data_IF_856763982545
#
_entry.id   IF_856763982545
#
_cell.length_a   1.000
_cell.length_b   1.000
_cell.length_c   1.000
_cell.angle_alpha   90.00
_cell.angle_beta   90.00
_cell.angle_gamma   90.00
#
_symmetry.space_group_name_H-M   'P 1'
#
loop_
_entity.id
_entity.type
_entity.pdbx_description
1 polymer ?
#
# COMPACT_ATOMS: atom_id res chain seq x y z
N UNK A 1 -0.50 3.79 7.98
CA UNK A 1 -1.37 2.60 7.75
C UNK A 1 -0.65 1.43 6.80
N UNK A 2 -0.88 0.50 6.82
CA UNK A 2 -0.56 -0.79 6.16
C UNK A 2 -1.67 -1.11 5.72
N UNK A 3 -2.04 -1.44 4.71
CA UNK A 3 -3.15 -2.02 4.23
C UNK A 3 -2.62 -3.29 2.72
N UNK A 4 -3.85 -4.35 2.82
CA UNK A 4 -3.45 -5.32 1.75
C UNK A 4 -4.32 -5.19 0.57
N UNK A 5 -4.00 -5.48 -0.52
CA UNK A 5 -4.25 -5.38 -1.93
C UNK A 5 -5.83 -6.59 -1.99
N UNK A 6 -5.05 -7.72 -1.48
CA UNK A 6 -6.14 -8.96 -1.44
C UNK A 6 -6.91 -8.84 -0.32
N UNK A 7 -8.25 -8.34 -0.13
CA UNK A 7 -8.36 -8.30 0.74
C UNK A 7 -10.30 -9.37 0.72
N UNK A 8 -11.15 -9.80 1.69
CA UNK A 8 -12.54 -9.65 1.54
C UNK A 8 -13.47 -8.75 1.05
N UNK A 9 -14.68 -8.28 0.63
CA UNK A 9 -15.50 -7.88 0.57
C UNK A 9 -14.77 -6.38 -0.58
N UNK A 10 -14.13 -5.84 -0.12
CA UNK A 10 -13.27 -4.33 -0.82
C UNK A 10 -12.00 -4.87 -0.93
N UNK A 11 -11.44 -4.51 -1.64
CA UNK A 11 -10.18 -4.78 -2.04
C UNK A 11 -9.17 -3.28 -1.60
N UNK A 12 -8.19 -3.63 -1.47
CA UNK A 12 -7.40 -2.26 -0.94
C UNK A 12 -6.97 -1.18 -1.64
N UNK A 13 -6.79 -1.52 -2.86
CA UNK A 13 -7.09 -0.62 -3.82
C UNK A 13 -8.19 0.42 -3.82
N UNK A 14 -9.30 -0.04 -4.06
CA UNK A 14 -10.38 1.16 -3.50
C UNK A 14 -10.46 1.43 -1.81
N UNK A 15 -10.06 0.37 -1.12
CA UNK A 15 -9.97 1.31 0.37
C UNK A 15 -8.88 2.06 0.46
N UNK A 16 -7.98 2.35 -0.01
CA UNK A 16 -6.69 3.20 -0.41
C UNK A 16 -7.44 4.75 -1.03
N UNK A 17 -8.40 4.33 -1.96
CA UNK A 17 -8.77 5.56 -2.77
C UNK A 17 -9.95 6.29 -1.86
N UNK A 18 -10.58 5.23 -0.93
CA UNK A 18 -11.52 5.78 -0.17
C UNK A 18 -10.06 6.40 1.31
N UNK A 19 -9.79 6.12 1.83
CA UNK A 19 -9.18 6.50 2.69
C UNK A 19 -8.57 7.81 2.41
N UNK A 20 -7.90 8.06 1.02
CA UNK A 20 -7.24 9.28 0.54
C UNK A 20 -8.46 10.62 0.58
N UNK A 21 -9.43 9.91 -0.15
CA UNK A 21 -10.84 11.02 -0.01
C UNK A 21 -11.22 11.32 1.39
N UNK A 22 -11.29 10.94 2.57
CA UNK A 22 -11.51 11.23 4.05
C UNK A 22 -10.23 11.40 4.82
N UNK A 23 -8.96 11.39 4.38
CA UNK A 23 -8.02 12.06 4.81
C UNK A 23 -6.77 12.37 3.94
N UNK A 24 -6.34 13.40 2.80
CA UNK A 24 -5.48 13.26 2.18
C UNK A 24 -3.98 13.39 2.48
N UNK A 25 -4.08 13.36 3.71
CA UNK A 25 -2.63 13.18 3.98
C UNK A 25 -2.31 12.61 4.95
N UNK A 26 -3.21 11.25 4.35
CA UNK A 26 -2.90 9.71 5.31
C UNK A 26 -1.97 9.03 4.91
N UNK A 27 -0.74 8.87 5.43
CA UNK A 27 0.21 8.11 5.08
C UNK A 27 -0.27 6.28 4.77
N UNK A 28 -0.55 6.24 3.36
CA UNK A 28 -0.68 4.51 3.82
C UNK A 28 0.66 3.96 2.75
N UNK A 29 0.98 2.72 3.30
CA UNK A 29 1.47 1.95 2.94
C UNK A 29 0.86 0.38 2.13
N UNK A 30 1.29 0.04 0.72
CA UNK A 30 0.34 -1.04 0.26
C UNK A 30 1.18 -2.39 0.62
N UNK A 31 0.80 -3.80 1.24
CA UNK A 31 1.41 -4.53 1.63
C UNK A 31 1.05 -6.19 0.46
N UNK A 32 1.26 -6.19 -0.23
CA UNK A 32 0.56 -7.88 -1.21
C UNK A 32 1.67 -8.64 -1.77
N UNK A 33 1.24 -9.61 -1.92
CA UNK A 33 1.97 -10.82 -2.84
C UNK A 33 1.71 -10.79 -4.42
N UNK A 34 0.79 -9.66 -4.57
CA UNK A 34 0.53 -8.88 -5.89
C UNK A 34 1.59 -7.88 -6.71
N UNK A 35 3.06 -8.41 -6.58
CA UNK A 35 3.86 -7.55 -6.98
C UNK A 35 4.24 -7.08 -8.57
N UNK A 36 3.22 -6.97 -9.27
CA UNK A 36 3.26 -7.47 -10.56
C UNK A 36 3.03 -5.04 -10.64
N UNK A 37 4.01 -4.73 -11.35
CA UNK A 37 4.15 -4.03 -11.74
C UNK A 37 2.98 -2.62 -11.77
N UNK A 38 1.85 -3.05 -13.02
CA UNK A 38 0.47 -2.76 -12.94
C UNK A 38 -0.05 -2.17 -11.62
N UNK A 39 -0.22 -2.87 -10.57
CA UNK A 39 -0.99 -2.94 -8.97
C UNK A 39 0.12 -1.61 -8.42
N UNK A 40 1.46 -2.10 -8.53
CA UNK A 40 2.79 -0.89 -7.48
C UNK A 40 2.02 0.18 -8.43
N UNK A 41 1.93 0.50 -9.79
CA UNK A 41 1.89 1.77 -10.08
C UNK A 41 0.51 2.17 -9.90
N UNK A 42 -0.48 1.83 -9.97
CA UNK A 42 -1.61 2.14 -9.72
C UNK A 42 -2.22 2.36 -8.06
N UNK A 43 -1.45 1.71 -7.04
CA UNK A 43 -1.30 1.78 -5.50
C UNK A 43 -0.53 3.76 -5.40
N UNK A 44 0.42 3.35 -5.80
CA UNK A 44 0.91 5.09 -6.18
C UNK A 44 0.07 6.28 -6.46
N UNK A 45 0.37 6.10 -7.88
CA UNK A 45 -1.22 7.23 -8.31
C UNK A 45 -2.13 7.32 -7.72
N UNK A 46 -2.56 6.43 -6.87
CA UNK A 46 -3.90 6.57 -5.98
C UNK A 46 -3.62 7.11 -4.82
N UNK A 47 -2.07 7.19 -4.19
CA UNK A 47 -1.55 8.59 -3.19
C UNK A 47 -1.03 7.53 -2.63
N UNK A 48 -0.84 6.18 -2.26
CA UNK A 48 0.43 4.90 -1.79
C UNK A 48 1.49 5.67 -1.81
N UNK A 49 1.85 6.08 -0.45
CA UNK A 49 3.44 6.41 -0.35
C UNK A 49 4.31 5.43 -0.36
N UNK A 50 4.19 3.78 -0.11
CA UNK A 50 4.69 3.04 -0.32
C UNK A 50 4.08 1.66 -0.73
N UNK A 51 4.83 0.73 -1.01
CA UNK A 51 4.52 -0.61 -2.05
C UNK A 51 5.50 -1.68 -1.33
N UNK A 52 5.26 -2.81 -0.72
CA UNK A 52 5.88 -3.69 0.04
C UNK A 52 5.48 -5.09 -0.48
N UNK A 53 6.17 -5.60 -1.01
CA UNK A 53 6.11 -7.21 -1.85
C UNK A 53 6.26 -8.31 -1.01
N UNK A 54 5.33 -9.15 -0.70
CA UNK A 54 5.04 -9.97 0.11
C UNK A 54 6.23 -11.58 -0.39
N UNK A 55 6.98 -12.01 -0.16
CA UNK A 55 7.23 -12.22 0.98
C UNK A 55 8.32 -11.68 1.33
N UNK A 56 8.38 -10.31 2.56
CA UNK A 56 9.23 -9.35 2.90
C UNK A 56 10.46 -10.10 3.90
N UNK A 57 11.09 -9.31 4.50
CA UNK A 57 11.92 -9.66 6.01
C UNK A 57 12.08 -8.23 6.41
N UNK A 58 12.19 -8.27 7.80
CA UNK A 58 11.85 -7.21 8.82
C UNK A 58 12.76 -5.82 8.20
N UNK A 59 13.85 -6.19 8.14
CA UNK A 59 14.67 -5.08 7.83
C UNK A 59 14.37 -4.05 6.70
N UNK A 60 13.56 -5.04 5.83
CA UNK A 60 13.26 -4.25 4.33
C UNK A 60 11.71 -3.26 4.55
N UNK A 61 10.87 -3.92 5.91
CA UNK A 61 10.05 -3.22 6.21
C UNK A 61 10.70 -1.73 6.75
N UNK A 62 11.23 -2.12 8.33
CA UNK A 62 11.70 -1.27 8.51
C UNK A 62 12.34 -0.05 7.96
N UNK A 63 13.64 0.03 6.69
CA UNK A 63 13.96 0.62 5.81
C UNK A 63 12.57 1.80 5.29
N UNK A 64 11.73 1.03 4.51
CA UNK A 64 10.43 1.70 4.40
C UNK A 64 9.90 2.62 5.11
N UNK A 65 9.77 1.97 6.59
CA UNK A 65 8.88 2.89 7.54
C UNK A 65 9.99 4.34 7.72
N UNK A 66 10.96 3.99 7.66
CA UNK A 66 12.38 5.21 8.37
C UNK A 66 12.35 6.10 7.24
N UNK A 67 11.84 5.46 5.87
CA UNK A 67 11.74 6.51 4.59
C UNK A 67 10.56 7.31 4.65
N UNK A 68 9.61 7.37 5.27
CA UNK A 68 8.32 8.06 5.06
C UNK A 68 8.44 9.06 5.99
#
# INVERSE_FOLDING_TARGET
>A
VTLDITMPEMDGLTALKELIKIDPNATVIIVSAMGQESYVRESVMAGAKNFIVKPFNKDHVLKILKSL
#
